data_IF_583822385825
#
_entry.id   IF_583822385825
#
_cell.length_a   1.000
_cell.length_b   1.000
_cell.length_c   1.000
_cell.angle_alpha   90.00
_cell.angle_beta   90.00
_cell.angle_gamma   90.00
#
_symmetry.space_group_name_H-M   'P 1'
#
loop_
_entity.id
_entity.type
_entity.pdbx_description
1 polymer ?
#
# COMPACT_ATOMS: atom_id res chain seq x y z
N UNK A 1 9.03 20.17 -20.02
CA UNK A 1 10.60 19.32 -18.94
C UNK A 1 10.46 20.70 -18.48
N UNK A 2 10.83 21.14 -17.69
CA UNK A 2 11.00 22.77 -17.01
C UNK A 2 12.44 22.79 -17.57
N UNK A 3 12.82 24.22 -17.97
CA UNK A 3 14.11 25.28 -18.45
C UNK A 3 14.55 26.23 -17.12
N UNK A 4 15.80 25.85 -16.18
CA UNK A 4 16.26 26.45 -15.47
C UNK A 4 16.15 27.95 -15.48
N UNK A 5 15.45 28.66 -17.03
CA UNK A 5 15.40 30.08 -17.26
C UNK A 5 13.87 30.73 -16.75
N UNK A 6 13.23 29.68 -16.47
CA UNK A 6 11.79 29.76 -16.76
C UNK A 6 11.15 30.35 -15.45
N UNK A 7 12.11 30.07 -13.82
CA UNK A 7 11.80 30.12 -13.01
C UNK A 7 12.63 31.55 -12.15
N UNK A 8 13.53 32.21 -13.06
CA UNK A 8 14.11 33.40 -12.56
C UNK A 8 13.89 34.77 -13.68
N UNK A 9 12.98 34.38 -14.55
CA UNK A 9 12.89 35.72 -15.67
C UNK A 9 11.44 36.19 -16.13
N UNK A 10 10.34 35.30 -15.53
CA UNK A 10 8.79 35.84 -15.66
C UNK A 10 8.28 37.01 -14.76
N UNK A 11 8.29 38.22 -15.56
CA UNK A 11 7.63 39.15 -14.73
C UNK A 11 6.23 39.04 -14.97
N UNK A 12 5.31 37.92 -15.36
CA UNK A 12 4.25 37.82 -15.24
C UNK A 12 3.75 36.38 -14.54
N UNK A 13 3.43 37.07 -12.94
CA UNK A 13 3.11 36.74 -11.56
C UNK A 13 1.86 36.00 -11.85
N UNK A 14 0.84 35.54 -12.93
CA UNK A 14 -0.74 35.70 -13.06
C UNK A 14 -1.23 34.66 -13.03
N UNK A 15 -0.56 33.06 -13.89
CA UNK A 15 -1.41 31.88 -13.81
C UNK A 15 -1.26 31.45 -12.68
N UNK A 16 -2.91 30.95 -11.67
CA UNK A 16 -2.75 30.31 -11.45
C UNK A 16 -3.90 28.86 -11.69
N UNK A 17 -3.01 27.61 -11.15
CA UNK A 17 -3.33 26.36 -12.11
C UNK A 17 -4.12 25.90 -10.77
N UNK A 18 -5.83 24.94 -10.63
CA UNK A 18 -6.12 24.35 -9.45
C UNK A 18 -5.65 22.09 -9.87
N UNK A 19 -4.74 22.47 -9.11
CA UNK A 19 -3.95 21.09 -9.49
C UNK A 19 -4.90 19.78 -8.22
N UNK A 20 -5.19 18.48 -8.49
CA UNK A 20 -5.42 17.49 -7.58
C UNK A 20 -4.84 16.03 -8.26
N UNK A 21 -4.73 14.94 -7.47
CA UNK A 21 -4.25 13.99 -7.93
C UNK A 21 -5.44 12.78 -7.04
N UNK A 22 -5.51 11.70 -8.70
CA UNK A 22 -6.35 10.43 -8.65
C UNK A 22 -5.18 9.44 -7.82
N UNK A 23 -5.38 8.57 -7.10
CA UNK A 23 -4.72 6.82 -6.71
C UNK A 23 -5.67 5.89 -6.89
N UNK A 24 -4.92 5.36 -7.82
CA UNK A 24 -6.04 4.11 -8.39
C UNK A 24 -5.20 3.06 -8.29
N UNK A 25 -6.45 1.65 -7.60
CA UNK A 25 -6.01 0.53 -7.56
C UNK A 25 -7.08 -0.58 -7.62
N UNK A 26 -7.31 -1.18 -9.44
CA UNK A 26 -8.50 -1.67 -9.23
C UNK A 26 -9.88 -1.11 -9.50
N UNK A 27 -10.67 -1.26 -8.60
CA UNK A 27 -12.09 -0.48 -8.18
C UNK A 27 -12.03 0.68 -7.04
N UNK A 28 -10.24 0.98 -6.10
CA UNK A 28 -10.19 1.29 -5.49
C UNK A 28 -9.55 2.20 -5.91
N UNK A 29 -10.45 4.01 -5.67
CA UNK A 29 -10.04 5.42 -6.42
C UNK A 29 -9.84 6.12 -4.66
N UNK A 30 -9.11 6.83 -5.18
CA UNK A 30 -8.75 8.05 -3.51
C UNK A 30 -8.21 9.25 -4.61
N UNK A 31 -9.09 10.29 -4.18
CA UNK A 31 -8.67 12.11 -4.66
C UNK A 31 -7.93 12.86 -3.04
N UNK A 32 -6.78 13.23 -3.98
CA UNK A 32 -6.37 14.59 -3.13
C UNK A 32 -6.75 15.71 -2.67
N UNK A 33 -6.87 16.56 -1.84
CA UNK A 33 -7.28 17.87 -1.74
C UNK A 33 -6.98 18.57 -2.94
N UNK A 34 -7.77 19.36 -3.81
CA UNK A 34 -7.58 20.21 -4.37
C UNK A 34 -6.58 21.32 -4.47
N UNK A 35 -5.50 21.70 -5.01
CA UNK A 35 -4.37 22.84 -4.50
C UNK A 35 -4.20 23.65 -5.74
N UNK A 36 -4.41 24.57 -5.13
CA UNK A 36 -3.60 26.19 -6.02
C UNK A 36 -2.62 26.24 -6.32
N UNK A 37 -1.66 26.33 -7.49
CA UNK A 37 -0.50 26.38 -7.21
C UNK A 37 -0.04 27.29 -8.92
N UNK A 38 0.84 28.01 -8.48
CA UNK A 38 1.67 29.08 -9.50
C UNK A 38 2.78 28.71 -9.89
N UNK A 39 3.78 29.37 -10.44
CA UNK A 39 4.67 29.50 -11.29
C UNK A 39 5.79 29.54 -10.24
N UNK A 40 5.65 29.25 -9.32
CA UNK A 40 6.28 29.68 -8.18
C UNK A 40 6.93 28.34 -7.05
N UNK A 41 5.34 27.49 -7.18
CA UNK A 41 5.92 26.43 -6.19
C UNK A 41 6.56 25.36 -7.22
N UNK A 42 7.42 24.72 -6.33
CA UNK A 42 8.64 23.55 -7.44
C UNK A 42 7.58 22.10 -7.18
N UNK A 43 7.17 22.23 -5.60
CA UNK A 43 7.29 20.47 -5.29
C UNK A 43 5.05 21.06 -4.75
N UNK A 44 4.92 20.03 -5.33
CA UNK A 44 3.25 19.73 -4.97
C UNK A 44 3.29 18.71 -4.17
N UNK A 45 3.23 18.93 -2.66
CA UNK A 45 3.14 17.91 -1.23
C UNK A 45 1.40 17.45 -0.94
N UNK A 46 1.44 16.48 -1.21
CA UNK A 46 0.21 15.60 -0.81
C UNK A 46 0.61 15.10 0.91
N UNK A 47 -0.05 15.86 1.67
CA UNK A 47 0.18 15.42 3.09
C UNK A 47 -0.47 14.22 3.58
N UNK A 48 -1.50 13.90 2.95
CA UNK A 48 -2.07 12.43 3.85
C UNK A 48 -1.31 10.84 2.88
N UNK A 49 -1.74 10.18 4.19
CA UNK A 49 -1.10 8.58 3.62
C UNK A 49 -2.44 8.32 3.37
N UNK A 50 -2.14 7.30 2.07
CA UNK A 50 -3.67 6.41 1.23
C UNK A 50 -3.21 5.46 1.67
N UNK A 51 -4.48 4.55 1.85
CA UNK A 51 -4.67 2.95 2.34
C UNK A 51 -5.68 2.39 1.35
N UNK A 52 -5.17 1.35 0.91
CA UNK A 52 -5.60 0.27 -0.46
C UNK A 52 -5.99 -0.68 0.31
N UNK A 53 -7.35 -1.03 0.80
CA UNK A 53 -7.01 -2.38 1.07
C UNK A 53 -7.28 -3.34 0.20
N UNK A 54 -7.30 -5.09 1.08
CA UNK A 54 -7.21 -5.55 -0.01
C UNK A 54 -6.80 -6.28 -1.90
N UNK A 55 -5.35 -5.73 -1.62
CA UNK A 55 -4.30 -5.56 -2.93
C UNK A 55 -4.05 -6.52 -2.76
N UNK A 56 -3.92 -7.25 -4.18
CA UNK A 56 -2.71 -8.67 -4.83
C UNK A 56 -1.53 -8.45 -5.02
N UNK A 57 -0.49 -9.46 -4.92
CA UNK A 57 0.91 -8.87 -5.19
C UNK A 57 1.05 -8.70 -7.04
N UNK A 58 0.28 -8.43 -7.71
CA UNK A 58 -0.12 -7.98 -9.24
C UNK A 58 -0.45 -6.57 -8.80
N UNK A 59 -0.79 -6.29 -7.99
CA UNK A 59 -1.24 -4.88 -7.86
C UNK A 59 -0.70 -3.76 -9.14
N UNK A 60 -1.46 -2.61 -9.74
CA UNK A 60 -0.95 -1.35 -10.59
C UNK A 60 -1.66 -0.37 -9.92
N UNK A 61 -0.67 0.44 -9.33
CA UNK A 61 -1.19 1.84 -8.42
C UNK A 61 -0.81 2.87 -9.60
N UNK A 62 -1.71 3.21 -10.15
CA UNK A 62 -1.61 4.44 -10.93
C UNK A 62 -2.39 5.48 -9.90
N UNK A 63 -0.77 6.87 -10.89
CA UNK A 63 -1.37 7.89 -9.83
C UNK A 63 -1.72 8.99 -11.00
N UNK A 64 -2.53 9.37 -10.83
CA UNK A 64 -3.22 10.62 -12.26
C UNK A 64 -2.94 11.74 -11.80
N UNK A 65 -2.53 13.26 -12.05
CA UNK A 65 -2.07 14.24 -11.95
C UNK A 65 -3.06 15.21 -13.13
N UNK A 66 -4.13 15.66 -12.23
CA UNK A 66 -5.29 16.46 -12.94
C UNK A 66 -4.68 17.78 -12.69
N UNK A 67 -5.40 18.65 -14.08
CA UNK A 67 -5.25 19.82 -14.13
C UNK A 67 -6.29 20.66 -14.22
N UNK A 68 -7.11 21.72 -13.75
CA UNK A 68 -7.90 22.59 -14.05
C UNK A 68 -8.02 24.09 -14.69
N UNK A 69 -8.11 24.45 -15.65
CA UNK A 69 -7.53 25.77 -16.11
C UNK A 69 -9.15 26.29 -15.82
N UNK A 70 -9.13 27.58 -15.05
CA UNK A 70 -10.04 27.98 -14.82
C UNK A 70 -9.90 29.42 -15.83
N UNK A 71 -11.14 29.49 -16.68
CA UNK A 71 -10.53 30.58 -17.41
C UNK A 71 -11.35 32.05 -16.56
N UNK A 72 -10.59 32.99 -17.01
CA UNK A 72 -9.67 34.41 -16.51
C UNK A 72 -11.10 35.02 -16.30
N UNK A 73 -12.20 34.77 -17.12
CA UNK A 73 -13.39 35.87 -17.03
C UNK A 73 -14.50 35.84 -15.71
N UNK A 74 -14.27 34.73 -14.99
CA UNK A 74 -15.03 34.45 -13.38
C UNK A 74 -14.65 35.20 -12.44
N UNK A 75 -13.03 35.40 -12.32
CA UNK A 75 -12.68 36.05 -11.06
C UNK A 75 -12.23 37.75 -10.93
N UNK A 76 -13.07 37.70 -12.07
CA UNK A 76 -12.79 39.69 -11.82
C UNK A 76 -14.03 39.94 -10.96
N UNK A 77 -14.70 39.62 -10.65
CA UNK A 77 -15.85 39.57 -9.58
C UNK A 77 -15.51 39.04 -8.60
N UNK A 78 -15.52 40.03 -7.64
CA UNK A 78 -15.41 39.47 -5.52
C UNK A 78 -14.41 39.46 -5.37
N UNK A 79 -13.52 40.59 -5.26
CA UNK A 79 -12.37 40.71 -3.79
C UNK A 79 -13.40 40.61 -2.46
N UNK A 80 -13.79 39.79 -1.79
CA UNK A 80 -14.17 39.75 -0.41
C UNK A 80 -13.43 38.73 0.44
N UNK A 81 -13.04 38.44 1.06
CA UNK A 81 -12.48 37.16 2.19
C UNK A 81 -12.98 36.89 3.04
N UNK A 82 -12.55 35.53 3.10
CA UNK A 82 -13.59 34.75 4.39
C UNK A 82 -14.79 34.94 5.06
N UNK A 83 -15.42 33.62 4.77
CA UNK A 83 -16.42 32.48 5.32
C UNK A 83 -17.50 31.89 4.54
N UNK A 84 -17.11 30.45 4.18
CA UNK A 84 -17.69 29.62 4.00
C UNK A 84 -17.62 28.12 4.94
N UNK A 85 -18.90 27.95 5.70
CA UNK A 85 -18.64 26.98 6.78
C UNK A 85 -19.01 25.84 6.37
N UNK A 86 -18.02 25.13 7.11
CA UNK A 86 -18.28 23.65 7.26
C UNK A 86 -19.37 23.22 7.33
N UNK A 87 -19.94 22.36 6.45
CA UNK A 87 -21.01 21.06 6.53
C UNK A 87 -21.10 20.61 5.28
N UNK A 88 -20.33 19.12 4.94
CA UNK A 88 -21.27 18.03 3.76
C UNK A 88 -20.61 16.92 5.15
N UNK A 89 -21.95 16.71 6.24
CA UNK A 89 -22.44 15.28 7.02
C UNK A 89 -23.15 14.38 6.07
N UNK A 90 -22.61 13.74 5.58
CA UNK A 90 -23.93 12.72 5.10
C UNK A 90 -24.51 11.83 6.14
N UNK A 91 -25.67 11.83 6.26
CA UNK A 91 -26.31 10.74 6.88
C UNK A 91 -27.80 10.97 5.81
N UNK A 92 -27.54 8.79 5.24
CA UNK A 92 -28.29 8.59 4.44
C UNK A 92 -29.17 7.46 5.54
N UNK A 93 -30.49 8.15 5.70
CA UNK A 93 -31.69 7.54 6.32
C UNK A 93 -33.07 7.39 5.39
N UNK A 94 -33.33 6.48 5.16
CA UNK A 94 -34.33 5.46 4.96
C UNK A 94 -35.92 6.50 4.41
N UNK A 95 -36.14 5.87 3.14
CA UNK A 95 -37.80 4.85 2.86
C UNK A 95 -38.69 5.12 1.57
N UNK A 96 -38.48 4.47 1.13
CA UNK A 96 -39.92 3.57 0.48
C UNK A 96 -40.52 4.80 -0.53
N UNK A 97 -40.91 4.61 -1.48
CA UNK A 97 -42.52 5.12 -1.83
C UNK A 97 -43.05 5.41 -3.60
N UNK A 98 -42.92 4.39 -4.39
CA UNK A 98 -43.64 4.65 -5.57
C UNK A 98 -43.67 5.64 -6.76
N UNK A 99 -44.20 5.19 -7.97
CA UNK A 99 -44.47 4.47 -9.18
C UNK A 99 -44.23 6.77 -9.96
N UNK A 100 -44.16 6.49 -11.44
CA UNK A 100 -44.82 6.24 -12.21
C UNK A 100 -43.97 5.45 -13.52
N UNK A 101 -44.62 4.04 -14.06
CA UNK A 101 -43.53 4.01 -15.69
C UNK A 101 -44.27 4.84 -17.18
N UNK A 102 -43.41 4.31 -18.28
CA UNK A 102 -43.83 4.02 -19.28
C UNK A 102 -42.45 3.57 -20.16
N UNK A 103 -42.80 2.39 -20.64
CA UNK A 103 -42.17 1.86 -21.86
C UNK A 103 -41.71 2.82 -23.02
N UNK A 104 -40.54 2.44 -24.05
CA UNK A 104 -40.65 2.55 -25.43
C UNK A 104 -39.37 2.10 -25.69
N UNK A 105 -39.70 1.19 -26.78
CA UNK A 105 -38.75 -0.37 -27.26
C UNK A 105 -37.78 -0.12 -28.33
N UNK A 106 -36.92 -1.42 -27.82
CA UNK A 106 -35.50 -1.77 -29.29
C UNK A 106 -34.82 -0.43 -30.23
N UNK A 107 -33.55 -1.07 -29.97
CA UNK A 107 -32.56 -1.43 -30.87
C UNK A 107 -31.53 -0.83 -31.48
N UNK A 108 -30.55 -1.79 -31.34
CA UNK A 108 -29.13 -1.45 -31.82
C UNK A 108 -28.31 -0.24 -31.67
N UNK A 109 -27.00 -1.14 -31.79
CA UNK A 109 -25.65 -0.24 -32.04
C UNK A 109 -25.25 0.18 -31.77
N UNK A 110 -23.69 0.67 -30.78
CA UNK A 110 -22.57 1.33 -30.58
C UNK A 110 -22.68 2.15 -29.57
N UNK A 111 -21.10 1.24 -28.67
CA UNK A 111 -20.82 2.04 -27.42
C UNK A 111 -21.58 3.65 -27.24
N UNK A 112 -21.68 3.91 -25.86
CA UNK A 112 -21.86 4.64 -24.98
C UNK A 112 -20.84 6.16 -25.09
N UNK A 113 -20.40 6.65 -26.08
CA UNK A 113 -19.87 8.21 -26.21
C UNK A 113 -20.93 8.78 -24.54
N UNK A 114 -20.08 8.61 -23.62
CA UNK A 114 -20.45 9.77 -22.29
C UNK A 114 -20.89 11.19 -23.02
N UNK A 115 -22.35 11.18 -23.29
CA UNK A 115 -23.25 12.69 -23.64
C UNK A 115 -22.58 13.89 -22.78
N UNK A 116 -21.87 14.36 -23.04
CA UNK A 116 -21.36 15.77 -22.70
C UNK A 116 -22.34 16.57 -21.76
N UNK A 117 -23.01 16.19 -20.58
CA UNK A 117 -23.81 17.31 -19.75
C UNK A 117 -23.15 18.34 -19.88
N UNK A 118 -22.66 19.54 -20.43
CA UNK A 118 -22.13 20.95 -20.08
C UNK A 118 -22.66 21.35 -19.19
N UNK A 119 -22.26 21.87 -17.79
CA UNK A 119 -22.37 22.38 -16.59
C UNK A 119 -21.41 23.26 -17.03
N UNK A 120 -21.38 24.78 -17.00
CA UNK A 120 -20.75 25.47 -17.43
C UNK A 120 -19.67 25.34 -16.00
N UNK A 121 -18.90 24.35 -15.89
CA UNK A 121 -18.17 24.28 -14.86
C UNK A 121 -16.52 23.66 -15.44
N UNK A 122 -16.16 24.02 -14.13
CA UNK A 122 -14.14 24.01 -14.37
C UNK A 122 -13.64 22.44 -15.15
N UNK A 123 -13.38 22.61 -16.37
CA UNK A 123 -12.41 21.47 -17.17
C UNK A 123 -11.34 21.13 -16.67
N UNK A 124 -11.14 20.02 -15.90
CA UNK A 124 -10.13 18.95 -14.98
C UNK A 124 -10.02 18.24 -16.35
N UNK A 125 -8.43 18.07 -16.92
CA UNK A 125 -7.64 16.65 -17.98
C UNK A 125 -6.65 16.69 -17.38
N UNK A 126 -6.53 15.28 -17.65
CA UNK A 126 -5.78 14.28 -17.20
C UNK A 126 -3.91 15.28 -17.79
N UNK A 127 -2.70 15.49 -16.91
CA UNK A 127 -1.86 15.89 -17.05
C UNK A 127 -0.80 15.31 -17.09
N UNK A 128 -1.07 14.48 -16.05
CA UNK A 128 0.68 13.04 -15.93
C UNK A 128 0.26 12.15 -15.69
N UNK A 129 0.67 10.98 -15.81
CA UNK A 129 0.18 9.60 -14.63
C UNK A 129 2.00 8.74 -14.42
N UNK A 130 1.75 8.34 -13.26
CA UNK A 130 2.35 7.33 -13.51
C UNK A 130 2.05 5.86 -12.96
N UNK A 131 2.51 5.13 -12.98
CA UNK A 131 2.15 3.38 -12.76
C UNK A 131 2.94 2.80 -11.58
N UNK A 132 2.82 1.95 -10.95
CA UNK A 132 4.31 1.25 -9.86
C UNK A 132 3.04 0.22 -9.49
N UNK A 133 4.18 -0.96 -9.26
CA UNK A 133 3.79 -1.74 -8.85
C UNK A 133 4.68 -2.65 -7.37
N UNK A 134 4.67 -3.93 -7.48
CA UNK A 134 5.19 -4.33 -6.11
C UNK A 134 6.73 -4.33 -6.12
N UNK A 135 7.56 -4.22 -7.27
CA UNK A 135 9.03 -4.42 -7.61
C UNK A 135 9.13 -2.29 -7.20
N UNK A 136 8.36 -1.68 -7.34
CA UNK A 136 8.70 -0.39 -6.53
C UNK A 136 8.17 -0.04 -4.93
N UNK A 137 7.99 -1.21 -4.62
CA UNK A 137 7.25 -0.99 -2.86
C UNK A 137 8.70 -1.24 -2.30
N UNK A 138 9.15 -0.44 -1.53
CA UNK A 138 10.28 -0.17 -0.42
C UNK A 138 10.22 0.69 0.60
N UNK A 139 10.55 0.01 1.65
CA UNK A 139 10.93 0.45 3.01
C UNK A 139 11.87 1.95 2.71
N UNK A 140 11.84 2.85 2.39
CA UNK A 140 12.28 4.07 1.51
C UNK A 140 11.42 4.86 0.32
N UNK A 141 12.10 6.04 0.18
CA UNK A 141 11.55 7.81 -0.58
C UNK A 141 12.57 6.57 -1.96
N UNK A 142 11.52 6.68 -2.92
CA UNK A 142 11.99 6.19 -4.23
C UNK A 142 11.02 7.55 -5.01
N UNK A 143 11.67 8.00 -6.19
CA UNK A 143 11.54 8.74 -7.07
C UNK A 143 11.48 8.22 -8.59
N UNK A 144 9.95 8.30 -8.86
CA UNK A 144 9.56 8.08 -10.35
C UNK A 144 8.97 8.85 -11.14
N UNK A 145 9.35 8.44 -12.88
CA UNK A 145 9.55 9.40 -13.85
C UNK A 145 7.62 9.35 -14.13
N UNK A 146 7.14 10.60 -14.16
CA UNK A 146 5.81 10.84 -14.51
C UNK A 146 5.85 10.56 -16.33
N UNK A 147 4.49 9.92 -16.93
CA UNK A 147 4.66 10.42 -18.07
C UNK A 147 3.59 11.44 -18.38
N UNK A 148 4.25 12.17 -19.09
CA UNK A 148 3.30 13.62 -19.14
C UNK A 148 2.33 13.34 -20.61
N UNK A 149 0.96 13.16 -20.36
CA UNK A 149 -0.28 13.52 -21.61
C UNK A 149 -0.54 14.56 -22.09
N UNK A 150 -0.90 15.71 -21.16
CA UNK A 150 -1.11 17.10 -21.85
C UNK A 150 0.24 17.58 -22.77
N UNK A 151 -0.59 18.41 -23.17
CA UNK A 151 0.24 19.42 -24.45
C UNK A 151 0.83 20.08 -23.86
N UNK A 152 1.81 20.90 -23.95
CA UNK A 152 2.20 22.46 -23.56
C UNK A 152 1.06 23.54 -23.80
N UNK A 153 0.32 23.72 -25.31
CA UNK A 153 -0.13 24.28 -25.90
C UNK A 153 -1.61 24.75 -25.06
N UNK A 154 -1.37 23.14 -23.71
CA UNK A 154 -2.95 23.49 -23.78
C UNK A 154 -3.43 24.48 -22.51
N UNK A 155 -4.77 25.00 -21.84
CA UNK A 155 -4.80 26.17 -20.97
C UNK A 155 -4.86 25.21 -19.83
N UNK A 156 -4.70 24.20 -19.34
CA UNK A 156 -4.62 22.86 -18.12
C UNK A 156 -3.48 22.53 -17.93
N UNK A 157 -2.11 23.41 -19.19
CA UNK A 157 -1.02 22.85 -19.09
C UNK A 157 0.34 23.36 -17.96
N UNK A 158 0.80 23.21 -17.03
CA UNK A 158 1.13 23.38 -15.42
C UNK A 158 2.80 22.45 -16.03
N UNK A 159 4.12 23.02 -16.06
CA UNK A 159 4.98 22.43 -15.96
C UNK A 159 5.28 21.53 -15.12
N UNK A 160 5.61 20.42 -15.15
CA UNK A 160 5.91 19.60 -13.78
C UNK A 160 7.43 19.34 -14.22
N UNK A 161 8.15 19.66 -13.20
CA UNK A 161 9.65 18.59 -12.90
C UNK A 161 9.54 17.03 -13.51
N UNK A 162 8.74 16.66 -13.32
CA UNK A 162 8.18 15.13 -14.15
C UNK A 162 8.77 13.53 -13.32
N UNK A 163 8.62 13.95 -12.30
CA UNK A 163 9.11 13.08 -10.99
C UNK A 163 8.17 12.81 -10.47
N UNK A 164 7.52 11.77 -9.25
CA UNK A 164 6.71 11.64 -8.58
C UNK A 164 7.53 11.11 -7.28
N UNK A 165 7.96 11.84 -5.90
CA UNK A 165 8.48 11.35 -4.71
C UNK A 165 7.50 10.61 -3.65
N UNK A 166 7.59 9.16 -3.52
CA UNK A 166 6.66 8.83 -2.52
C UNK A 166 7.48 7.51 -1.69
N UNK A 167 6.69 6.88 -0.73
CA UNK A 167 6.84 5.64 0.14
C UNK A 167 6.04 5.15 -0.51
N UNK A 168 5.98 3.93 -1.07
CA UNK A 168 5.54 2.57 -1.31
C UNK A 168 5.67 1.36 -0.23
N UNK A 169 4.72 1.18 0.29
CA UNK A 169 4.81 0.35 1.23
C UNK A 169 3.69 -0.81 0.60
N UNK A 170 4.20 -1.99 1.00
CA UNK A 170 2.99 -3.34 0.66
C UNK A 170 3.27 -3.98 2.46
N UNK A 171 2.43 -4.70 2.28
CA UNK A 171 2.12 -5.21 4.30
C UNK A 171 1.11 -6.39 3.49
N UNK A 172 2.05 -7.95 3.20
CA UNK A 172 1.24 -8.70 3.19
C UNK A 172 0.94 -9.65 4.67
N UNK A 173 -0.81 -10.04 4.47
CA UNK A 173 -1.10 -10.43 5.49
C UNK A 173 -0.19 -12.40 6.22
N UNK A 174 0.55 -12.83 4.99
CA UNK A 174 1.50 -13.50 5.82
C UNK A 174 2.43 -13.18 6.31
N UNK A 175 2.79 -11.68 6.87
CA UNK A 175 3.86 -11.23 7.56
C UNK A 175 3.04 -10.18 8.57
N UNK A 176 1.71 -10.14 8.65
CA UNK A 176 1.37 -9.46 9.73
C UNK A 176 0.56 -10.22 10.91
N UNK A 177 -0.54 -11.26 10.02
CA UNK A 177 -1.20 -12.45 10.60
C UNK A 177 -1.14 -14.06 11.38
N UNK A 178 -1.40 -14.28 12.24
CA UNK A 178 -1.40 -15.13 12.51
C UNK A 178 -1.60 -16.21 10.83
N UNK A 179 -0.87 -16.97 10.38
CA UNK A 179 -1.00 -18.09 9.09
C UNK A 179 -2.14 -19.08 9.80
N UNK A 180 -0.95 -19.72 11.05
CA UNK A 180 -1.46 -20.96 11.85
C UNK A 180 -1.18 -20.66 13.18
N UNK A 181 -2.38 -21.07 14.03
CA UNK A 181 -1.65 -21.59 14.91
C UNK A 181 -2.22 -22.63 16.18
N UNK A 182 -1.14 -23.58 16.62
CA UNK A 182 -2.20 -24.99 17.26
C UNK A 182 -1.12 -25.26 18.12
N UNK A 183 -0.99 -26.47 18.79
CA UNK A 183 -0.20 -27.13 19.37
C UNK A 183 -0.04 -27.94 18.96
N UNK A 184 1.77 -28.08 18.89
CA UNK A 184 2.85 -28.86 18.34
C UNK A 184 3.39 -30.00 19.03
N UNK A 185 3.97 -30.76 19.40
CA UNK A 185 5.11 -32.12 19.85
C UNK A 185 6.18 -31.60 19.28
N UNK A 186 7.15 -31.49 19.90
CA UNK A 186 8.53 -30.71 19.40
C UNK A 186 9.56 -32.07 20.20
N UNK A 187 10.35 -31.95 19.19
CA UNK A 187 11.01 -33.60 19.09
C UNK A 187 12.62 -32.69 19.91
N UNK A 188 12.40 -33.05 21.15
CA UNK A 188 13.88 -32.34 21.78
C UNK A 188 15.60 -33.17 21.90
N UNK A 189 16.26 -32.20 21.02
CA UNK A 189 17.53 -32.41 20.47
C UNK A 189 18.67 -32.70 21.86
N UNK A 190 17.83 -32.14 22.91
CA UNK A 190 18.81 -32.52 24.19
C UNK A 190 19.01 -33.70 25.05
N UNK A 191 19.45 -35.06 24.52
CA UNK A 191 19.91 -35.70 25.42
C UNK A 191 19.01 -37.10 25.78
N UNK A 192 17.77 -37.20 25.73
CA UNK A 192 16.61 -38.26 25.58
C UNK A 192 16.15 -38.53 24.08
N UNK A 193 16.93 -39.62 23.42
CA UNK A 193 16.02 -39.95 22.16
C UNK A 193 14.29 -39.79 22.58
N UNK A 194 13.69 -39.49 21.48
CA UNK A 194 12.44 -39.76 21.65
C UNK A 194 11.27 -38.88 22.84
N UNK A 195 12.29 -37.89 23.31
CA UNK A 195 11.17 -36.74 24.25
C UNK A 195 10.68 -35.80 23.81
N UNK A 196 9.28 -35.72 23.46
CA UNK A 196 8.60 -35.09 23.10
C UNK A 196 8.28 -33.42 23.47
N UNK A 197 8.11 -32.50 23.51
CA UNK A 197 7.32 -31.50 24.07
C UNK A 197 6.46 -30.86 23.36
N UNK A 198 4.96 -30.85 23.96
CA UNK A 198 4.19 -30.03 23.71
C UNK A 198 4.09 -28.51 23.96
N UNK A 199 3.99 -27.50 22.56
CA UNK A 199 4.39 -26.24 22.58
C UNK A 199 2.95 -25.62 21.96
N UNK A 200 2.58 -24.24 22.16
CA UNK A 200 1.74 -23.60 21.45
C UNK A 200 2.63 -22.87 20.10
N UNK A 201 2.19 -23.37 19.11
CA UNK A 201 2.89 -22.98 18.01
C UNK A 201 2.14 -21.81 16.96
N UNK A 202 3.02 -20.90 16.31
CA UNK A 202 2.24 -19.94 15.66
C UNK A 202 3.30 -19.99 13.94
N UNK A 203 2.61 -19.73 13.04
CA UNK A 203 3.45 -19.17 11.70
C UNK A 203 2.69 -18.13 11.44
N UNK A 204 3.53 -16.90 11.69
CA UNK A 204 3.72 -15.35 11.42
C UNK A 204 5.15 -15.37 10.88
N UNK A 205 5.17 -14.47 9.85
CA UNK A 205 5.84 -14.05 8.70
C UNK A 205 6.70 -14.71 8.85
N UNK A 206 8.08 -14.40 8.73
CA UNK A 206 9.21 -15.47 8.61
C UNK A 206 9.65 -16.42 9.50
N UNK A 207 9.08 -16.80 10.21
CA UNK A 207 8.87 -17.64 11.30
C UNK A 207 7.26 -18.28 12.01
N UNK A 208 8.15 -19.37 12.47
CA UNK A 208 7.32 -20.42 13.36
C UNK A 208 7.69 -20.05 14.55
N UNK A 209 7.18 -19.74 15.42
CA UNK A 209 7.23 -19.46 17.03
C UNK A 209 6.86 -20.27 17.36
N UNK A 210 7.85 -21.05 18.80
CA UNK A 210 6.76 -22.23 19.96
C UNK A 210 6.60 -21.62 21.11
N UNK A 211 5.63 -21.14 21.72
CA UNK A 211 5.95 -21.10 22.98
C UNK A 211 5.27 -21.79 23.88
N UNK A 212 5.77 -22.28 25.30
CA UNK A 212 5.19 -23.15 26.10
C UNK A 212 4.04 -23.04 26.98
N UNK A 213 3.13 -21.83 26.62
CA UNK A 213 1.69 -22.38 26.72
C UNK A 213 1.02 -20.81 25.62
N UNK A 214 -0.28 -20.98 25.58
CA UNK A 214 -0.86 -19.27 24.76
C UNK A 214 -0.89 -18.11 25.63
N UNK A 215 -0.87 -18.48 27.21
CA UNK A 215 -0.62 -17.09 27.79
C UNK A 215 0.67 -16.60 26.92
N UNK A 216 1.70 -16.95 27.44
CA UNK A 216 3.00 -16.36 26.93
C UNK A 216 2.70 -15.79 25.53
N UNK A 217 2.63 -16.42 24.28
CA UNK A 217 1.80 -15.61 23.22
C UNK A 217 1.01 -14.29 23.42
N UNK A 218 0.09 -14.34 24.29
CA UNK A 218 -0.80 -12.98 24.69
C UNK A 218 -0.33 -12.13 25.28
N UNK A 219 0.70 -12.82 26.10
CA UNK A 219 1.62 -11.81 26.78
C UNK A 219 3.01 -11.04 25.88
N UNK A 220 3.08 -11.47 24.63
CA UNK A 220 4.38 -11.19 23.64
C UNK A 220 5.67 -11.56 24.56
N UNK A 221 5.48 -12.40 24.74
CA UNK A 221 6.79 -12.95 25.60
C UNK A 221 7.66 -13.76 24.61
N UNK A 222 8.59 -14.18 25.25
CA UNK A 222 9.87 -14.12 24.02
C UNK A 222 9.32 -16.02 23.78
N UNK A 223 9.71 -16.38 22.49
CA UNK A 223 9.27 -17.69 22.29
C UNK A 223 10.73 -18.55 22.80
N UNK A 224 9.78 -20.03 23.08
CA UNK A 224 10.96 -20.89 23.54
C UNK A 224 11.48 -21.73 22.47
N UNK A 225 11.40 -21.70 21.50
CA UNK A 225 11.62 -21.76 19.89
C UNK A 225 10.89 -20.65 18.92
N UNK A 226 12.24 -20.92 17.99
CA UNK A 226 12.03 -19.46 17.04
C UNK A 226 12.71 -20.63 16.17
N UNK A 227 12.00 -20.91 14.80
CA UNK A 227 12.55 -21.49 13.51
C UNK A 227 12.37 -20.54 12.43
N UNK A 228 13.09 -20.06 11.78
CA UNK A 228 13.30 -19.58 10.29
C UNK A 228 12.55 -19.98 9.22
N UNK A 229 11.26 -19.13 8.77
CA UNK A 229 10.46 -19.86 7.52
C UNK A 229 11.04 -18.82 6.40
N UNK A 230 11.47 -19.39 5.72
CA UNK A 230 11.97 -18.97 4.39
C UNK A 230 11.89 -19.38 2.80
N UNK A 231 12.52 -18.83 2.26
CA UNK A 231 12.43 -19.78 0.50
C UNK A 231 13.01 -21.38 0.55
N UNK A 232 14.10 -21.51 0.99
CA UNK A 232 14.69 -22.65 1.57
C UNK A 232 14.29 -22.79 2.59
N UNK A 233 13.75 -22.84 2.80
CA UNK A 233 12.66 -24.02 3.99
C UNK A 233 12.39 -25.17 3.40
N UNK A 234 12.41 -26.31 3.91
CA UNK A 234 11.62 -27.68 2.93
C UNK A 234 10.51 -27.96 4.40
N UNK A 235 9.38 -28.75 4.21
CA UNK A 235 8.80 -29.14 5.11
C UNK A 235 8.59 -31.01 4.69
N UNK A 236 9.39 -31.75 5.54
CA UNK A 236 8.95 -33.19 4.96
C UNK A 236 8.51 -33.80 6.06
N UNK A 237 8.11 -35.07 5.34
CA UNK A 237 7.07 -35.95 6.28
C UNK A 237 8.30 -36.83 6.96
N UNK A 238 8.14 -37.19 7.88
CA UNK A 238 8.73 -38.03 8.79
C UNK A 238 8.54 -39.26 9.10
N UNK A 239 8.47 -40.39 8.15
CA UNK A 239 8.26 -41.81 8.83
C UNK A 239 8.97 -42.82 9.79
N UNK A 240 7.83 -43.62 10.56
CA UNK A 240 8.86 -44.32 11.03
C UNK A 240 9.14 -45.60 11.33
N UNK A 241 10.05 -46.08 11.87
CA UNK A 241 11.24 -47.30 10.89
C UNK A 241 10.17 -48.58 11.12
N UNK A 242 8.99 -48.31 11.42
CA UNK A 242 7.58 -49.59 11.40
C UNK A 242 6.77 -49.55 10.57
N UNK A 243 6.63 -48.74 9.47
CA UNK A 243 5.98 -48.42 8.69
C UNK A 243 4.45 -47.59 8.94
N UNK A 244 4.08 -47.26 10.64
CA UNK A 244 3.30 -46.84 10.84
C UNK A 244 2.77 -45.53 10.37
N UNK A 245 1.95 -44.72 9.69
CA UNK A 245 2.29 -43.18 9.46
C UNK A 245 1.86 -42.40 10.97
N UNK A 246 2.78 -41.99 11.00
CA UNK A 246 2.97 -40.87 11.86
C UNK A 246 2.75 -39.50 11.60
N UNK A 247 1.80 -38.74 12.78
CA UNK A 247 1.66 -37.22 12.59
C UNK A 247 2.65 -36.41 12.28
N UNK A 248 4.19 -36.78 12.06
CA UNK A 248 5.28 -36.13 12.38
C UNK A 248 6.17 -35.54 10.87
N UNK A 249 6.32 -34.11 11.17
CA UNK A 249 7.20 -34.18 10.19
C UNK A 249 8.25 -32.77 10.56
N UNK A 250 9.06 -32.71 9.99
CA UNK A 250 10.57 -31.98 9.76
C UNK A 250 10.53 -30.60 9.35
N UNK A 251 10.90 -29.09 10.26
CA UNK A 251 11.12 -27.98 9.27
C UNK A 251 12.60 -28.28 8.94
N UNK A 252 12.94 -28.10 7.83
CA UNK A 252 14.73 -27.76 7.89
C UNK A 252 14.81 -26.12 7.15
N UNK A 253 15.74 -25.77 7.18
CA UNK A 253 16.32 -24.32 6.84
C UNK A 253 17.20 -24.56 6.37
N UNK A 254 17.64 -24.49 5.32
CA UNK A 254 19.16 -24.60 4.92
C UNK A 254 19.87 -23.65 4.67
N UNK A 255 19.70 -22.30 5.36
CA UNK A 255 20.12 -21.08 4.31
C UNK A 255 20.74 -19.95 5.69
N UNK A 256 20.29 -20.79 6.90
CA UNK A 256 21.02 -20.47 8.00
C UNK A 256 22.50 -20.97 8.77
N UNK A 257 23.43 -21.33 7.75
CA UNK A 257 24.75 -21.95 7.78
C UNK A 257 24.56 -23.50 8.80
N UNK A 258 23.60 -23.52 9.51
CA UNK A 258 23.94 -25.03 9.95
C UNK A 258 22.22 -25.02 10.23
N UNK A 259 22.21 -26.46 9.23
CA UNK A 259 20.93 -27.28 8.86
C UNK A 259 20.17 -27.69 9.58
N UNK A 260 20.05 -27.05 11.04
CA UNK A 260 18.51 -27.32 12.03
C UNK A 260 17.68 -27.75 11.86
N UNK A 261 17.51 -29.69 11.33
CA UNK A 261 16.07 -29.80 11.31
C UNK A 261 15.44 -29.96 12.55
N UNK A 262 14.12 -29.47 12.62
CA UNK A 262 13.26 -29.36 13.58
C UNK A 262 11.87 -30.50 13.40
N UNK A 263 11.65 -31.36 14.44
CA UNK A 263 10.62 -32.57 13.99
C UNK A 263 9.92 -32.15 14.97
N UNK A 264 8.57 -32.05 14.31
CA UNK A 264 7.68 -31.83 14.88
C UNK A 264 6.27 -33.25 15.10
N UNK A 265 5.38 -33.00 15.64
CA UNK A 265 4.25 -34.01 15.63
C UNK A 265 2.98 -33.45 15.93
N UNK A 266 2.30 -33.40 15.01
CA UNK A 266 0.96 -32.87 15.52
C UNK A 266 -0.18 -33.76 16.03
N UNK A 267 -1.49 -33.31 16.15
CA UNK A 267 -2.16 -34.25 17.71
C UNK A 267 -2.68 -34.81 16.87
N UNK A 268 -3.48 -34.69 15.72
CA UNK A 268 -3.94 -35.26 14.56
C UNK A 268 -3.92 -35.03 13.16
N UNK A 269 -4.40 -35.70 12.63
CA UNK A 269 -4.21 -36.19 11.12
C UNK A 269 -4.77 -34.58 10.34
N UNK A 270 -6.08 -34.41 10.90
CA UNK A 270 -6.48 -32.92 10.81
C UNK A 270 -6.07 -31.90 11.19
N UNK A 271 -5.24 -31.81 11.89
CA UNK A 271 -3.87 -30.65 12.36
C UNK A 271 -2.78 -30.86 11.28
N UNK A 272 -2.45 -31.82 10.92
CA UNK A 272 -1.04 -32.29 10.37
C UNK A 272 -1.87 -31.53 8.88
N UNK A 273 -2.94 -32.02 8.35
CA UNK A 273 -3.57 -31.57 7.30
C UNK A 273 -3.49 -29.77 7.11
N UNK A 274 -4.28 -29.21 8.15
CA UNK A 274 -4.31 -27.76 8.72
C UNK A 274 -3.29 -27.20 8.51
N UNK A 275 -1.96 -27.70 9.23
CA UNK A 275 -0.48 -27.46 9.34
C UNK A 275 0.35 -27.48 7.54
N UNK A 276 0.05 -28.21 7.10
CA UNK A 276 0.59 -28.62 5.95
C UNK A 276 -0.42 -27.55 4.86
N UNK A 277 -1.44 -27.46 4.91
CA UNK A 277 -1.94 -25.89 4.31
C UNK A 277 -1.14 -25.08 4.21
N UNK A 278 -1.36 -24.23 5.85
CA UNK A 278 -1.06 -23.22 6.04
C UNK A 278 0.89 -22.57 5.51
N UNK A 279 1.56 -24.03 5.36
CA UNK A 279 3.23 -23.98 5.36
C UNK A 279 3.07 -23.81 3.78
N UNK A 280 2.29 -24.12 3.14
CA UNK A 280 1.85 -24.28 1.53
C UNK A 280 1.32 -22.93 1.09
N UNK A 281 0.42 -22.29 1.56
CA UNK A 281 0.13 -20.86 1.51
C UNK A 281 1.13 -20.20 1.72
N UNK A 282 1.59 -20.42 3.16
CA UNK A 282 2.81 -19.00 2.90
C UNK A 282 3.82 -19.32 2.47
N UNK A 283 4.16 -20.55 1.67
CA UNK A 283 5.58 -20.14 0.85
C UNK A 283 4.91 -19.89 -0.75
N UNK A 284 3.50 -20.35 -1.10
CA UNK A 284 2.89 -19.80 -1.89
C UNK A 284 3.33 -18.64 -1.75
N UNK A 285 2.74 -17.47 -1.06
CA UNK A 285 2.63 -15.93 -0.48
C UNK A 285 4.34 -15.19 -0.75
N UNK A 286 5.11 -15.77 0.09
CA UNK A 286 6.44 -15.38 0.37
C UNK A 286 7.03 -15.40 -1.37
N UNK A 287 6.67 -16.26 -2.05
CA UNK A 287 6.74 -16.47 -3.81
C UNK A 287 6.05 -14.99 -4.46
N UNK A 288 4.85 -14.99 -4.26
CA UNK A 288 4.46 -13.86 -4.84
C UNK A 288 4.61 -12.07 -4.31
N UNK A 289 4.92 -12.30 -3.21
CA UNK A 289 5.34 -10.82 -2.27
C UNK A 289 6.65 -10.74 -2.43
N UNK A 290 7.43 -11.43 -2.71
CA UNK A 290 8.66 -11.51 -3.48
C UNK A 290 9.90 -10.73 -1.87
N UNK A 291 10.45 -9.99 -2.38
CA UNK A 291 11.19 -9.37 -1.17
C UNK A 291 9.89 -8.41 -0.24
N UNK A 292 9.58 -7.90 -0.49
CA UNK A 292 8.17 -7.44 0.77
C UNK A 292 7.51 -8.48 1.56
N UNK A 293 8.34 -9.53 1.58
CA UNK A 293 8.49 -10.90 2.43
C UNK A 293 9.27 -11.18 3.06
N UNK A 294 10.60 -10.37 2.98
CA UNK A 294 11.52 -10.80 3.29
C UNK A 294 12.28 -9.63 4.26
N UNK A 295 12.22 -8.54 4.18
CA UNK A 295 11.78 -7.58 4.95
C UNK A 295 10.56 -6.54 5.20
N UNK A 296 10.12 -6.71 6.63
CA UNK A 296 8.61 -6.18 7.27
C UNK A 296 9.15 -4.52 7.19
N UNK A 297 8.47 -4.28 6.26
CA UNK A 297 8.04 -3.30 5.57
C UNK A 297 6.95 -2.40 6.83
N UNK A 298 7.79 -1.35 8.06
CA UNK A 298 6.40 -0.58 8.69
C UNK A 298 5.68 0.55 8.27
N UNK A 299 4.50 0.06 8.54
CA UNK A 299 3.40 1.39 7.84
C UNK A 299 3.14 1.84 9.08
N UNK A 300 4.23 3.39 9.05
CA UNK A 300 3.99 4.77 9.73
C UNK A 300 2.71 5.77 9.19
N UNK A 301 1.95 5.72 10.33
CA UNK A 301 0.63 6.53 10.38
C UNK A 301 1.31 7.93 11.13
N UNK A 302 2.47 8.77 10.06
CA UNK A 302 2.12 10.18 10.38
C UNK A 302 1.12 10.79 10.84
N UNK A 303 1.06 11.51 11.85
CA UNK A 303 0.12 12.50 11.99
C UNK A 303 0.20 13.75 11.00
N UNK A 304 -0.43 14.78 9.79
CA UNK A 304 0.11 15.68 9.55
C UNK A 304 0.33 16.29 10.51
N UNK A 305 1.57 16.95 10.44
CA UNK A 305 2.31 17.71 11.61
C UNK A 305 2.21 19.60 10.48
N UNK A 306 1.47 20.73 11.87
CA UNK A 306 1.39 21.71 11.79
C UNK A 306 2.93 21.88 10.96
N UNK A 307 2.40 23.30 9.80
CA UNK A 307 3.58 23.60 9.37
C UNK A 307 4.60 24.16 10.16
N UNK A 308 6.21 24.36 10.69
CA UNK A 308 6.69 25.13 11.62
C UNK A 308 6.46 27.13 11.16
N UNK A 309 5.89 27.37 12.78
CA UNK A 309 5.12 28.49 12.76
C UNK A 309 6.73 29.69 12.15
N UNK A 310 7.56 29.31 12.17
CA UNK A 310 8.88 30.21 11.74
C UNK A 310 9.88 29.49 11.47
N UNK A 311 10.24 29.45 10.21
CA UNK A 311 11.94 29.55 9.28
C UNK A 311 11.57 30.48 8.03
N UNK A 312 11.79 31.41 7.79
CA UNK A 312 12.15 32.29 6.75
C UNK A 312 13.57 31.62 6.02
N UNK A 313 13.77 30.44 5.49
CA UNK A 313 15.09 29.99 5.11
C UNK A 313 14.36 29.70 3.84
N UNK A 314 15.39 30.06 2.27
CA UNK A 314 15.57 29.92 0.93
C UNK A 314 14.69 28.25 0.79
N UNK A 315 13.73 28.08 -0.40
CA UNK A 315 13.74 26.86 -0.78
C UNK A 315 14.74 25.79 -1.23
N UNK A 316 14.94 25.02 -0.39
CA UNK A 316 15.61 23.74 -0.78
C UNK A 316 14.71 23.04 -1.92
N UNK A 317 15.59 22.65 -2.64
CA UNK A 317 14.84 21.46 -3.30
C UNK A 317 14.83 19.96 -3.07
N UNK A 318 13.92 19.18 -3.01
CA UNK A 318 14.08 17.49 -2.31
C UNK A 318 15.12 17.22 -2.99
N UNK A 319 15.72 17.10 -3.91
CA UNK A 319 17.17 16.85 -3.97
C UNK A 319 18.07 16.93 -2.88
N UNK A 320 17.91 18.38 -2.52
CA UNK A 320 19.50 18.40 -1.31
C UNK A 320 18.63 17.38 0.21
N UNK A 321 17.23 17.51 0.10
CA UNK A 321 16.62 17.22 1.74
C UNK A 321 16.56 15.34 1.45
N UNK A 322 17.02 14.53 0.10
CA UNK A 322 16.61 12.93 0.26
C UNK A 322 18.29 12.46 1.02
N UNK A 323 19.31 14.00 1.19
CA UNK A 323 20.66 13.52 1.83
C UNK A 323 20.62 13.52 3.68
N UNK A 324 19.00 13.87 4.09
CA UNK A 324 19.33 14.48 5.49
C UNK A 324 17.94 14.29 6.19
N UNK A 325 16.67 14.16 5.45
CA UNK A 325 15.36 14.00 6.06
C UNK A 325 14.27 13.19 6.31
N UNK A 326 14.32 12.09 6.57
CA UNK A 326 13.42 10.99 7.13
C UNK A 326 12.25 11.04 7.11
N UNK A 327 11.84 12.42 7.03
CA UNK A 327 10.49 13.23 7.86
C UNK A 327 8.83 13.43 6.99
N UNK A 328 8.72 13.21 5.71
CA UNK A 328 8.28 14.51 4.91
C UNK A 328 7.43 14.35 3.88
N UNK A 329 6.48 13.43 3.63
CA UNK A 329 6.07 13.37 2.37
C UNK A 329 4.73 12.11 2.35
N UNK A 330 3.95 11.71 1.66
CA UNK A 330 2.95 11.21 1.62
C UNK A 330 3.53 9.57 1.26
N UNK A 331 2.39 8.70 2.46
CA UNK A 331 2.87 7.33 2.01
C UNK A 331 1.54 6.44 1.33
N UNK A 332 2.05 5.66 0.61
CA UNK A 332 1.25 4.95 -0.59
C UNK A 332 1.15 3.18 0.43
N UNK A 333 -0.18 3.21 1.26
CA UNK A 333 -0.27 2.02 1.62
C UNK A 333 -1.16 0.54 1.30
N UNK A 334 -0.75 -0.82 0.96
CA UNK A 334 -1.29 -1.48 0.60
C UNK A 334 -1.56 -2.56 1.39
N UNK A 335 -2.65 -3.05 1.89
CA UNK A 335 -3.00 -4.15 2.62
C UNK A 335 -2.92 -5.00 1.81
N UNK A 336 -2.74 -6.23 1.61
CA UNK A 336 -3.45 -7.37 0.84
C UNK A 336 -4.72 -8.32 1.45
N UNK A 337 -5.06 -8.79 0.40
CA UNK A 337 -5.85 -10.32 0.73
C UNK A 337 -5.43 -11.61 0.77
N UNK A 338 -5.22 -12.90 1.53
CA UNK A 338 -5.00 -14.13 1.23
C UNK A 338 -5.47 -14.49 -0.05
#
# INVERSE_FOLDING_TARGET
MWKNSDHFNNKNRTKRYSVFCLLKIGAQVYDSDLLIVDNAVTDICLENATIFEEAGPDFQLKVEVYSCSCEDDVLTLTNTPRKLVKKLKTSVGKSTGKKFSSALDRSNLETPLLTETVLPGVKCSLLASVSLRLEDARDGFSAHSLTLVGKEESPFWLPLYGSVCCRLVAQPYCMTRDAMAGFLNQQQSAGIPGAWRRRYCVLRGARLLCYSAPEEREADAEPALSVSINRGTRIRPVDTEAGKKTNNFSVINSEAGEATAQVFAAESREDLCRWMEAFWQHFFDFSQWKHCCEEFMTMEIRSPRKPPLFLAGEAASVYQELTEAHARSPVLKLNSVS
#
